data_IF_137481004067
#
_entry.id   IF_137481004067
#
_cell.length_a   1.000
_cell.length_b   1.000
_cell.length_c   1.000
_cell.angle_alpha   90.00
_cell.angle_beta   90.00
_cell.angle_gamma   90.00
#
_symmetry.space_group_name_H-M   'P 1'
#
loop_
_entity.id
_entity.type
_entity.pdbx_description
1 polymer ?
#
# COMPACT_ATOMS: atom_id res chain seq x y z
N UNK A 1 2.38 -5.53 -9.23
CA UNK A 1 2.43 -4.64 -8.79
C UNK A 1 0.51 -4.03 -8.22
N UNK A 2 0.54 -4.09 -6.87
CA UNK A 2 -1.15 -3.82 -6.89
C UNK A 2 -1.23 -1.90 -6.36
N UNK A 3 -2.55 -1.34 -6.71
CA UNK A 3 -3.19 -0.40 -6.22
C UNK A 3 -4.24 -0.44 -5.87
N UNK A 4 -5.23 -0.04 -4.66
CA UNK A 4 -6.10 -0.40 -4.67
C UNK A 4 -6.83 1.04 -3.61
N UNK A 5 -7.97 1.15 -3.69
CA UNK A 5 -8.83 2.17 -2.89
C UNK A 5 -9.21 1.47 -1.47
N UNK A 6 -8.78 1.36 -0.11
CA UNK A 6 -9.59 1.13 0.83
C UNK A 6 -10.04 1.84 1.10
N UNK A 7 -11.59 1.71 1.35
CA UNK A 7 -12.98 2.37 1.80
C UNK A 7 -13.21 2.63 3.27
N UNK A 8 -12.19 1.41 3.92
CA UNK A 8 -12.19 1.54 5.50
C UNK A 8 -10.92 2.45 5.88
N UNK A 9 -10.25 2.20 5.30
CA UNK A 9 -9.05 3.70 5.67
C UNK A 9 -9.53 4.99 4.46
N UNK A 10 -10.30 5.07 3.92
CA UNK A 10 -10.54 6.38 2.56
C UNK A 10 -9.08 6.13 2.46
N UNK A 11 -8.38 5.83 1.92
CA UNK A 11 -7.05 5.89 1.80
C UNK A 11 -6.86 4.85 -0.05
N UNK A 12 -5.86 5.33 -0.79
CA UNK A 12 -5.54 4.56 -1.73
C UNK A 12 -4.07 3.69 -1.13
N UNK A 13 -4.19 2.40 -1.61
CA UNK A 13 -2.68 1.64 -1.20
C UNK A 13 -2.33 1.15 -2.30
N UNK A 14 -0.80 1.27 -1.99
CA UNK A 14 -0.15 0.72 -3.43
C UNK A 14 0.96 0.32 -3.03
N UNK A 15 1.69 -0.85 -3.76
CA UNK A 15 3.05 -1.14 -3.13
C UNK A 15 3.92 -0.50 -3.81
N UNK A 16 5.20 0.26 -2.75
CA UNK A 16 6.21 0.21 -2.76
C UNK A 16 7.01 -0.24 -3.91
N UNK A 17 7.70 0.62 -4.77
CA UNK A 17 8.77 0.17 -5.95
C UNK A 17 9.62 0.88 -6.04
N UNK A 18 10.47 0.25 -5.60
CA UNK A 18 12.20 -0.07 -5.59
C UNK A 18 12.99 -0.35 -6.95
N UNK A 19 14.22 0.19 -7.33
CA UNK A 19 14.79 -0.52 -8.45
C UNK A 19 15.31 -1.98 -7.84
N UNK A 20 15.31 -2.96 -8.96
CA UNK A 20 15.97 -4.15 -8.96
C UNK A 20 17.42 -4.11 -8.12
N UNK A 21 18.17 -3.45 -8.99
CA UNK A 21 19.70 -3.17 -8.21
C UNK A 21 19.88 -1.46 -8.10
N UNK A 22 20.69 -1.04 -7.33
CA UNK A 22 20.71 0.36 -7.03
C UNK A 22 21.49 1.02 -8.79
N UNK A 23 21.94 -0.46 -9.68
CA UNK A 23 22.15 0.56 -11.11
C UNK A 23 21.08 0.86 -11.79
N UNK A 24 20.06 0.31 -11.74
CA UNK A 24 19.06 0.82 -12.16
C UNK A 24 18.42 2.14 -11.49
N UNK A 25 18.83 2.87 -11.15
CA UNK A 25 18.26 4.05 -10.25
C UNK A 25 17.79 4.80 -11.68
N UNK A 26 16.55 4.92 -11.64
CA UNK A 26 16.13 5.96 -12.43
C UNK A 26 15.44 5.70 -13.57
N UNK A 27 15.89 4.07 -13.95
CA UNK A 27 15.05 3.32 -14.87
C UNK A 27 14.03 2.71 -14.66
N UNK A 28 12.77 3.35 -14.94
CA UNK A 28 11.49 3.01 -13.50
C UNK A 28 11.13 1.84 -14.15
N UNK A 29 11.13 1.13 -15.49
CA UNK A 29 11.15 -0.40 -16.10
C UNK A 29 11.67 -1.49 -15.24
N UNK A 30 12.45 -1.22 -14.59
CA UNK A 30 13.26 -2.14 -13.61
C UNK A 30 12.58 -2.51 -12.55
N UNK A 31 11.93 -0.72 -11.58
CA UNK A 31 11.63 -0.98 -10.73
C UNK A 31 10.25 -2.39 -10.05
N UNK A 32 10.32 -2.75 -9.15
CA UNK A 32 9.33 -3.79 -8.37
C UNK A 32 8.70 -3.72 -7.17
N UNK A 33 7.47 -4.38 -6.91
CA UNK A 33 7.41 -4.32 -5.62
C UNK A 33 8.69 -4.95 -4.26
N UNK A 34 8.61 -4.30 -3.35
CA UNK A 34 9.70 -4.06 -1.65
C UNK A 34 8.96 -5.16 -1.32
N UNK A 35 7.87 -5.33 -1.14
CA UNK A 35 6.75 -5.97 -0.12
C UNK A 35 6.01 -5.35 0.56
N UNK A 36 6.51 -4.00 0.72
CA UNK A 36 6.05 -2.92 1.49
C UNK A 36 5.07 -1.73 0.73
N UNK A 37 4.48 -0.99 1.58
CA UNK A 37 3.00 -0.66 0.95
C UNK A 37 3.00 1.05 1.72
N UNK A 38 3.01 2.04 0.44
CA UNK A 38 2.14 3.14 0.80
C UNK A 38 1.20 3.80 0.62
N UNK A 39 0.07 4.88 1.21
CA UNK A 39 -0.85 5.09 1.04
C UNK A 39 -1.05 6.66 0.70
N UNK A 40 -2.31 7.01 -0.29
CA UNK A 40 -2.51 8.29 0.31
C UNK A 40 -3.93 7.86 0.81
N UNK A 41 -3.49 8.90 2.36
CA UNK A 41 -4.75 9.01 2.66
C UNK A 41 -5.62 10.49 2.67
N UNK A 42 -6.98 10.05 2.15
CA UNK A 42 -7.91 11.31 2.17
C UNK A 42 -7.64 12.08 3.48
N UNK A 43 -7.54 13.68 3.51
CA UNK A 43 -8.30 14.13 4.15
C UNK A 43 -8.52 15.70 3.78
N UNK A 44 -9.64 16.14 4.45
CA UNK A 44 -10.45 16.96 3.22
C UNK A 44 -10.53 16.29 2.15
N UNK A 45 -9.99 17.63 1.41
CA UNK A 45 -9.91 17.57 -0.17
C UNK A 45 -8.39 17.52 -0.49
N UNK A 46 -7.73 16.62 0.29
CA UNK A 46 -6.03 16.87 0.03
C UNK A 46 -6.15 14.87 -0.04
N UNK A 47 -5.22 14.57 -0.63
CA UNK A 47 -4.13 13.25 -0.53
C UNK A 47 -2.68 13.63 0.39
N UNK A 48 -2.71 12.42 1.35
CA UNK A 48 -1.53 13.04 2.14
C UNK A 48 -0.85 11.81 1.59
N UNK A 49 0.04 11.54 1.33
CA UNK A 49 1.36 10.64 1.54
C UNK A 49 1.62 10.00 2.23
N UNK A 50 1.72 8.75 3.09
CA UNK A 50 2.54 8.04 4.50
C UNK A 50 3.02 6.88 3.60
N UNK A 51 4.49 6.93 3.64
CA UNK A 51 5.12 5.35 3.11
C UNK A 51 5.18 4.46 4.58
N UNK A 52 5.63 3.23 4.13
CA UNK A 52 5.59 2.24 4.80
C UNK A 52 4.26 2.21 5.97
N UNK A 53 3.16 1.89 5.22
CA UNK A 53 2.12 0.95 5.90
C UNK A 53 2.20 -0.13 6.52
N UNK A 54 1.12 -0.73 7.09
CA UNK A 54 0.63 -2.06 7.29
C UNK A 54 -0.61 -2.06 7.02
N UNK A 55 -1.02 -2.13 5.80
CA UNK A 55 -3.02 -2.25 5.84
C UNK A 55 -2.72 -3.81 6.42
N UNK A 56 -4.07 -3.13 7.55
CA UNK A 56 -4.80 -4.32 7.93
C UNK A 56 -5.73 -4.94 6.99
N UNK A 57 -5.75 -6.65 6.74
CA UNK A 57 -6.97 -6.81 5.98
C UNK A 57 -8.16 -6.58 6.89
N UNK A 58 -8.79 -5.94 5.88
CA UNK A 58 -10.71 -5.93 6.40
C UNK A 58 -10.78 -7.23 6.67
N UNK A 59 -11.60 -7.31 8.24
CA UNK A 59 -11.90 -8.66 8.62
C UNK A 59 -13.42 -9.21 7.31
N UNK A 60 -13.53 -10.41 6.81
CA UNK A 60 -14.01 -11.13 6.11
C UNK A 60 -15.13 -10.80 6.81
N UNK A 61 -16.18 -10.49 6.62
CA UNK A 61 -17.37 -10.76 7.73
C UNK A 61 -18.40 -11.86 8.19
N UNK A 62 -17.31 -12.87 7.85
CA UNK A 62 -17.41 -13.75 7.86
C UNK A 62 -16.29 -15.06 8.63
N UNK A 63 -15.20 -14.32 9.11
CA UNK A 63 -14.29 -15.10 9.73
C UNK A 63 -14.72 -14.90 11.22
N UNK A 64 -15.09 -16.47 11.91
CA UNK A 64 -15.05 -16.49 13.53
C UNK A 64 -14.02 -16.10 13.88
N UNK A 65 -14.57 -15.18 15.49
CA UNK A 65 -13.54 -15.11 16.03
C UNK A 65 -12.49 -15.61 16.35
N UNK A 66 -11.22 -15.33 16.28
CA UNK A 66 -10.00 -15.92 17.12
C UNK A 66 -10.57 -16.33 18.33
N UNK A 67 -9.86 -17.63 18.58
CA UNK A 67 -10.84 -18.03 20.31
C UNK A 67 -9.15 -17.87 20.75
N UNK A 68 -9.09 -16.78 22.05
CA UNK A 68 -7.70 -16.96 22.81
C UNK A 68 -7.82 -18.40 23.47
#
# INVERSE_FOLDING_TARGET
>A
MSCRYDESLDAIIFDHLVPASNIYQGMYEFYGPNGTYDAYFKKKNMWMLKEDIEPKNPRKKNELPSKN
#
